data_IF_274031757994
#
_entry.id   IF_274031757994
#
_cell.length_a   1.000
_cell.length_b   1.000
_cell.length_c   1.000
_cell.angle_alpha   90.00
_cell.angle_beta   90.00
_cell.angle_gamma   90.00
#
_symmetry.space_group_name_H-M   'P 1'
#
loop_
_entity.id
_entity.type
_entity.pdbx_description
1 polymer ?
#
# COMPACT_ATOMS: atom_id res chain seq x y z
N UNK A 1 -27.97 -16.19 -6.01
CA UNK A 1 -27.02 -14.50 -6.08
C UNK A 1 -26.33 -14.13 -4.94
N UNK A 2 -26.86 -14.89 -3.30
CA UNK A 2 -25.58 -14.42 -2.32
C UNK A 2 -25.00 -15.10 -2.45
N UNK A 3 -25.27 -16.67 -2.49
CA UNK A 3 -24.16 -17.83 -2.09
C UNK A 3 -22.90 -17.64 -2.90
N UNK A 4 -22.87 -17.67 -3.99
CA UNK A 4 -21.59 -17.83 -5.11
C UNK A 4 -20.59 -16.42 -4.55
N UNK A 5 -21.35 -15.33 -4.27
CA UNK A 5 -20.11 -13.76 -4.33
C UNK A 5 -19.91 -13.98 -2.58
N UNK A 6 -20.20 -14.51 -1.49
CA UNK A 6 -19.33 -15.09 -0.57
C UNK A 6 -18.41 -15.86 -0.46
N UNK A 7 -18.84 -16.73 -1.58
CA UNK A 7 -17.45 -18.13 -1.43
C UNK A 7 -16.17 -17.24 -2.27
N UNK A 8 -16.35 -16.60 -3.41
CA UNK A 8 -15.32 -15.96 -4.36
C UNK A 8 -14.44 -14.66 -3.21
N UNK A 9 -15.55 -14.01 -2.49
CA UNK A 9 -14.42 -13.30 -1.24
C UNK A 9 -13.79 -14.17 -0.60
N UNK A 10 -14.63 -14.81 0.22
CA UNK A 10 -14.00 -16.01 0.95
C UNK A 10 -12.64 -16.60 0.61
N UNK A 11 -12.36 -17.14 -0.49
CA UNK A 11 -11.52 -17.00 -1.25
C UNK A 11 -10.12 -16.22 -1.72
N UNK A 12 -10.62 -14.87 -1.64
CA UNK A 12 -9.80 -14.12 -1.73
C UNK A 12 -9.14 -13.33 -0.80
N UNK A 13 -9.82 -13.78 0.54
CA UNK A 13 -9.03 -13.42 1.78
C UNK A 13 -8.47 -14.82 2.08
N UNK A 14 -8.51 -15.72 2.03
CA UNK A 14 -7.64 -17.27 2.11
C UNK A 14 -6.53 -16.68 1.13
N UNK A 15 -6.41 -16.32 0.12
CA UNK A 15 -5.08 -15.77 -0.61
C UNK A 15 -4.61 -15.09 0.09
N UNK A 16 -5.47 -14.09 0.52
CA UNK A 16 -4.35 -12.55 1.10
C UNK A 16 -3.75 -12.77 2.20
N UNK A 17 -4.58 -14.09 3.35
CA UNK A 17 -4.26 -14.67 4.56
C UNK A 17 -2.39 -15.29 4.74
N UNK A 18 -2.81 -16.09 3.40
CA UNK A 18 -1.61 -17.38 2.97
C UNK A 18 -0.11 -16.17 2.34
N UNK A 19 -0.36 -15.20 1.23
CA UNK A 19 0.36 -14.04 1.42
C UNK A 19 0.86 -13.22 2.53
N UNK A 20 0.49 -12.81 3.71
CA UNK A 20 0.48 -12.23 4.51
C UNK A 20 1.40 -13.03 5.20
N UNK A 21 1.11 -14.58 5.25
CA UNK A 21 1.66 -15.57 6.57
C UNK A 21 3.37 -15.93 5.79
N UNK A 22 3.28 -15.95 4.49
CA UNK A 22 4.73 -16.52 3.06
C UNK A 22 5.52 -14.58 3.39
N UNK A 23 4.75 -13.69 3.86
CA UNK A 23 5.95 -12.34 3.95
C UNK A 23 6.12 -12.43 5.63
N UNK A 24 5.68 -12.72 6.22
CA UNK A 24 6.07 -12.80 7.75
C UNK A 24 7.18 -13.71 7.72
N UNK A 25 7.07 -15.13 7.73
CA UNK A 25 8.30 -16.06 7.70
C UNK A 25 9.24 -15.45 6.89
N UNK A 26 9.44 -15.01 5.51
CA UNK A 26 10.48 -14.71 4.74
C UNK A 26 11.22 -13.00 5.99
N UNK A 27 10.29 -12.33 6.45
CA UNK A 27 11.10 -11.23 7.49
C UNK A 27 11.48 -11.62 8.29
N UNK A 28 11.41 -12.73 9.30
CA UNK A 28 11.81 -14.08 10.45
C UNK A 28 13.31 -14.02 9.55
N UNK A 29 13.20 -14.72 8.62
CA UNK A 29 14.38 -15.10 8.22
C UNK A 29 15.43 -14.42 8.03
N UNK A 30 14.47 -13.30 7.67
CA UNK A 30 15.31 -12.41 7.07
C UNK A 30 15.70 -10.88 8.31
N UNK A 31 15.39 -10.72 9.47
CA UNK A 31 15.93 -9.92 10.75
C UNK A 31 16.81 -10.17 11.42
N UNK A 32 17.75 -11.09 11.40
CA UNK A 32 19.25 -10.61 11.39
C UNK A 32 20.17 -10.21 10.58
N UNK A 33 19.97 -9.64 9.19
CA UNK A 33 20.45 -9.26 8.41
C UNK A 33 20.83 -7.62 8.36
N UNK A 34 19.44 -7.00 9.49
CA UNK A 34 18.74 -5.80 8.97
C UNK A 34 19.68 -4.84 10.02
N UNK A 35 20.56 -5.43 10.95
CA UNK A 35 21.48 -4.97 12.31
C UNK A 35 22.18 -4.31 11.91
N UNK A 36 22.63 -4.43 10.91
CA UNK A 36 24.31 -3.99 10.90
C UNK A 36 24.60 -2.67 9.31
N UNK A 37 23.85 -2.09 8.99
CA UNK A 37 24.09 -1.20 7.74
C UNK A 37 23.49 0.40 8.13
N UNK A 38 24.68 1.80 8.26
CA UNK A 38 24.44 2.59 8.07
C UNK A 38 23.72 2.90 6.76
N UNK A 39 22.33 3.62 7.07
CA UNK A 39 21.59 4.12 5.91
C UNK A 39 21.87 4.80 5.43
N UNK A 40 22.65 5.23 4.19
CA UNK A 40 22.81 6.19 3.06
C UNK A 40 21.00 5.86 2.11
N UNK A 41 20.19 7.42 2.73
CA UNK A 41 19.22 6.95 1.77
C UNK A 41 19.44 8.06 0.37
N UNK A 42 19.16 7.70 -0.68
CA UNK A 42 19.59 7.90 -1.87
C UNK A 42 18.42 9.14 -2.09
N UNK A 43 16.84 9.30 -1.88
CA UNK A 43 15.96 9.76 -1.69
C UNK A 43 15.25 10.82 -0.72
N UNK A 44 16.32 12.12 -0.41
CA UNK A 44 15.90 12.99 0.68
C UNK A 44 14.46 13.11 0.43
N UNK A 45 13.74 13.27 1.91
CA UNK A 45 12.32 13.74 1.77
C UNK A 45 12.38 15.64 0.74
N UNK A 46 13.22 16.31 0.34
CA UNK A 46 13.60 17.25 0.20
C UNK A 46 13.23 17.51 -1.63
N UNK A 47 14.02 15.78 -1.72
CA UNK A 47 14.38 16.12 -3.74
C UNK A 47 12.64 15.45 -4.09
N UNK A 48 11.90 14.77 -3.20
CA UNK A 48 10.63 13.98 -3.37
C UNK A 48 9.50 15.48 -4.37
N UNK A 49 8.75 15.63 -5.15
CA UNK A 49 7.85 16.45 -5.65
C UNK A 49 6.30 16.04 -4.76
N UNK A 50 6.04 17.13 -4.60
CA UNK A 50 4.63 16.89 -4.09
C UNK A 50 3.60 16.50 -5.13
N UNK A 51 2.22 15.51 -5.25
CA UNK A 51 1.47 15.65 -5.92
C UNK A 51 0.26 16.35 -5.46
N UNK A 52 -1.09 15.75 -6.30
CA UNK A 52 -2.18 16.06 -5.71
C UNK A 52 -3.03 14.81 -5.23
N UNK A 53 -4.22 15.06 -4.22
CA UNK A 53 -4.86 14.33 -3.38
C UNK A 53 -6.29 15.17 -3.65
N UNK A 54 -7.07 13.78 -4.41
CA UNK A 54 -8.20 13.85 -5.17
C UNK A 54 -9.73 13.49 -4.14
N UNK A 55 -10.48 13.98 -3.66
CA UNK A 55 -11.03 12.93 -2.36
C UNK A 55 -11.31 12.18 -1.24
N UNK A 56 -10.65 12.48 -1.16
CA UNK A 56 -10.20 11.92 0.29
C UNK A 56 -10.64 11.44 1.44
N UNK A 57 -12.03 12.50 1.26
CA UNK A 57 -13.35 12.08 2.27
C UNK A 57 -14.46 11.12 1.29
N UNK A 58 -14.48 10.79 -0.23
CA UNK A 58 -14.49 9.64 -0.53
C UNK A 58 -13.92 8.30 -0.24
N UNK A 59 -12.73 8.12 0.55
CA UNK A 59 -12.23 7.04 0.74
C UNK A 59 -13.45 5.76 1.56
N UNK A 60 -14.17 4.85 1.09
CA UNK A 60 -14.66 3.83 1.70
C UNK A 60 -14.71 3.03 1.90
N UNK A 61 -13.90 1.77 3.27
CA UNK A 61 -13.79 0.74 4.10
C UNK A 61 -14.37 0.28 4.63
N UNK A 62 -15.01 -0.83 4.39
CA UNK A 62 -15.79 -2.43 4.66
C UNK A 62 -14.89 -3.48 5.40
N UNK A 63 -15.05 -3.22 6.44
CA UNK A 63 -14.10 -3.99 7.59
C UNK A 63 -14.49 -5.57 7.24
N UNK A 64 -13.58 -6.69 6.99
CA UNK A 64 -13.65 -7.98 6.23
C UNK A 64 -13.61 -8.81 7.61
N UNK A 65 -12.58 -8.69 8.40
CA UNK A 65 -12.10 -8.91 9.91
C UNK A 65 -11.06 -7.78 10.52
N UNK A 66 -10.47 -8.46 11.91
CA UNK A 66 -9.29 -7.44 12.23
C UNK A 66 -8.44 -7.12 11.21
N UNK A 67 -8.32 -5.68 10.95
CA UNK A 67 -6.78 -5.47 10.15
C UNK A 67 -7.13 -5.87 8.85
N UNK A 68 -7.90 -6.11 8.03
CA UNK A 68 -8.79 -6.55 7.04
C UNK A 68 -9.59 -5.76 6.37
N UNK A 69 -9.76 -4.71 5.35
CA UNK A 69 -10.37 -3.98 4.97
C UNK A 69 -11.02 -4.28 3.08
N UNK A 70 -12.03 -4.03 2.77
CA UNK A 70 -12.43 -4.58 1.32
C UNK A 70 -12.56 -2.39 1.22
N UNK A 71 -11.54 -2.01 0.56
CA UNK A 71 -12.10 -0.64 -0.24
C UNK A 71 -12.74 -1.20 -1.24
N UNK A 72 -14.28 0.27 -1.45
CA UNK A 72 -15.07 0.29 -2.32
C UNK A 72 -14.59 1.68 -2.74
N UNK A 73 -14.64 1.57 -3.98
CA UNK A 73 -14.64 3.34 -4.72
C UNK A 73 -15.78 3.80 -5.17
N UNK A 74 -16.40 5.12 -4.75
CA UNK A 74 -17.05 5.61 -5.80
C UNK A 74 -16.96 5.37 -6.97
N UNK A 75 -18.14 5.34 -7.52
CA UNK A 75 -18.17 5.35 -8.94
C UNK A 75 -18.14 6.60 -9.52
N UNK A 76 -18.52 7.99 -8.79
CA UNK A 76 -18.72 9.56 -9.32
C UNK A 76 -17.13 10.18 -8.30
N UNK A 77 -16.50 10.65 -8.60
CA UNK A 77 -15.43 10.93 -7.84
C UNK A 77 -14.61 10.42 -6.59
N UNK A 78 -14.18 8.96 -7.55
CA UNK A 78 -13.27 8.35 -6.98
C UNK A 78 -12.55 8.84 -6.17
N UNK A 79 -11.50 8.49 -5.31
CA UNK A 79 -10.11 8.51 -4.43
C UNK A 79 -9.48 8.65 -5.77
N UNK A 80 -8.38 9.70 -5.44
CA UNK A 80 -7.94 9.81 -6.73
C UNK A 80 -5.96 10.40 -6.08
N UNK A 81 -4.85 9.64 -6.12
CA UNK A 81 -3.69 10.64 -6.35
C UNK A 81 -2.99 10.74 -7.74
N UNK A 82 -2.71 12.34 -7.89
CA UNK A 82 -2.37 12.75 -9.18
C UNK A 82 -0.88 13.09 -8.52
N UNK A 83 -0.17 12.39 -9.16
CA UNK A 83 1.87 12.79 -9.15
C UNK A 83 1.62 13.95 -10.09
N UNK A 84 3.33 14.73 -9.29
CA UNK A 84 3.71 16.14 -10.04
C UNK A 84 4.32 16.01 -11.33
N UNK A 85 3.82 14.57 -12.37
CA UNK A 85 4.12 14.40 -13.59
C UNK A 85 2.60 14.76 -13.98
N UNK A 86 1.46 14.55 -13.51
CA UNK A 86 -0.12 14.70 -13.91
C UNK A 86 -0.47 12.85 -13.88
N UNK A 87 0.31 12.00 -13.99
CA UNK A 87 -0.12 10.79 -13.71
C UNK A 87 -1.23 10.49 -12.73
N UNK A 88 -2.72 10.54 -13.28
CA UNK A 88 -3.31 10.13 -12.18
C UNK A 88 -4.13 8.52 -11.68
N UNK A 89 -3.76 8.41 -10.73
CA UNK A 89 -3.76 7.02 -10.01
C UNK A 89 -5.13 6.80 -9.03
N UNK A 90 -6.13 5.47 -10.08
CA UNK A 90 -7.33 5.72 -9.45
C UNK A 90 -7.27 4.28 -8.55
N UNK A 91 -7.43 4.20 -7.56
CA UNK A 91 -7.77 2.46 -7.25
C UNK A 91 -8.41 1.93 -7.13
N UNK A 92 -8.76 0.85 -8.00
CA UNK A 92 -10.57 -0.15 -7.53
C UNK A 92 -10.62 -0.73 -6.79
N UNK A 93 -11.55 -1.69 -6.23
CA UNK A 93 -11.94 -2.64 -5.37
C UNK A 93 -10.71 -2.85 -4.90
N UNK A 94 -10.27 -3.18 -4.61
CA UNK A 94 -9.27 -4.27 -3.80
C UNK A 94 -9.30 -4.48 -2.10
N UNK A 95 -8.89 -5.67 -1.65
CA UNK A 95 -8.83 -5.96 -0.58
C UNK A 95 -7.49 -5.65 -0.09
N UNK A 96 -7.35 -5.10 1.56
CA UNK A 96 -6.25 -4.13 1.90
C UNK A 96 -6.00 -4.40 3.38
N UNK A 97 -5.00 -4.18 3.40
CA UNK A 97 -4.69 -4.19 5.10
C UNK A 97 -4.27 -3.11 5.95
N UNK A 98 -4.35 -2.24 5.26
CA UNK A 98 -3.84 -0.36 5.22
C UNK A 98 -2.16 -0.71 5.80
N UNK A 99 -1.54 -1.59 5.10
CA UNK A 99 0.20 -1.45 5.48
C UNK A 99 0.67 -2.69 5.78
N UNK A 100 0.87 -3.58 4.92
CA UNK A 100 1.40 -5.07 5.09
C UNK A 100 2.97 -5.24 5.32
N UNK A 101 3.32 -4.22 4.40
CA UNK A 101 5.00 -4.01 5.10
C UNK A 101 5.43 -3.16 6.26
N UNK A 102 4.80 -2.04 6.87
CA UNK A 102 4.59 -1.57 7.60
C UNK A 102 4.45 -2.22 9.04
N UNK A 103 3.44 -3.18 9.03
CA UNK A 103 3.24 -4.07 10.13
C UNK A 103 3.84 -5.01 10.42
N UNK A 104 5.10 -5.85 8.98
CA UNK A 104 5.58 -7.18 9.28
C UNK A 104 6.93 -6.17 9.68
N UNK A 105 7.23 -5.17 9.38
CA UNK A 105 8.19 -4.13 10.00
C UNK A 105 8.25 -3.67 11.37
N UNK A 106 7.00 -3.77 11.90
CA UNK A 106 7.05 -3.29 13.43
C UNK A 106 6.84 -1.80 13.73
N UNK A 107 6.77 -1.63 12.36
CA UNK A 107 6.79 0.52 12.54
C UNK A 107 5.47 0.94 13.07
N UNK A 108 4.54 -0.03 12.99
CA UNK A 108 3.35 0.75 13.85
C UNK A 108 3.17 0.27 15.13
N UNK A 109 4.30 1.15 16.20
CA UNK A 109 4.39 1.78 17.39
C UNK A 109 3.56 2.65 17.69
N UNK A 110 3.96 3.03 19.35
CA UNK A 110 2.99 3.83 19.92
C UNK A 110 2.58 5.00 19.74
N UNK A 111 2.83 5.31 17.90
CA UNK A 111 3.15 6.70 17.02
C UNK A 111 2.35 6.73 16.05
N UNK A 112 2.49 5.32 15.15
CA UNK A 112 2.26 5.80 13.73
C UNK A 112 0.40 4.58 13.57
N UNK A 113 -0.31 5.71 13.83
CA UNK A 113 -1.83 4.99 13.27
C UNK A 113 -1.46 4.65 11.92
N UNK A 114 -1.96 3.42 11.55
CA UNK A 114 -2.28 3.00 9.78
C UNK A 114 -3.14 3.81 9.26
N UNK A 115 -4.00 4.42 10.23
CA UNK A 115 -5.49 5.22 9.37
C UNK A 115 -5.09 6.73 8.56
N UNK A 116 -3.86 6.72 9.74
CA UNK A 116 -3.34 8.26 9.69
C UNK A 116 -2.66 8.59 7.97
N UNK A 117 -2.03 7.40 7.35
CA UNK A 117 -1.64 7.06 6.29
C UNK A 117 -2.27 6.81 5.16
N UNK A 118 -3.73 6.30 5.24
CA UNK A 118 -4.41 5.25 4.83
C UNK A 118 -4.11 5.78 3.08
N UNK A 119 -4.46 7.08 2.91
CA UNK A 119 -4.35 7.86 1.03
C UNK A 119 -3.17 6.75 0.82
N UNK A 120 -2.18 6.61 1.29
CA UNK A 120 -0.54 6.13 0.85
C UNK A 120 -0.59 5.07 0.45
N UNK A 121 -1.23 4.42 1.82
CA UNK A 121 -1.51 3.00 1.83
C UNK A 121 -2.34 2.31 0.46
N UNK A 122 -3.46 2.79 0.23
CA UNK A 122 -4.20 2.60 -1.04
C UNK A 122 -3.75 2.59 -2.02
N UNK A 123 -2.84 3.74 -2.40
CA UNK A 123 -2.58 3.69 -3.91
C UNK A 123 -1.70 3.04 -3.96
N UNK A 124 -0.45 2.99 -2.71
CA UNK A 124 0.59 1.22 -2.56
C UNK A 124 0.24 0.02 -3.04
N UNK A 125 -0.98 -0.16 -2.18
CA UNK A 125 -1.45 -1.75 -2.22
C UNK A 125 -1.99 -1.87 -3.80
N UNK A 126 -2.81 -1.35 -3.97
CA UNK A 126 -3.50 -1.29 -5.16
C UNK A 126 -2.58 -1.51 -6.45
N UNK A 127 -1.27 -0.32 -6.33
CA UNK A 127 -0.36 -0.51 -7.50
C UNK A 127 0.31 -1.65 -7.39
N UNK A 128 0.86 -2.14 -6.10
CA UNK A 128 1.10 -3.78 -6.22
C UNK A 128 0.63 -4.97 -6.43
N UNK A 129 -1.35 -4.75 -6.44
CA UNK A 129 -1.73 -5.86 -6.93
C UNK A 129 -1.85 -5.74 -8.31
N UNK A 130 -2.03 -4.52 -8.73
CA UNK A 130 -2.32 -4.47 -10.28
C UNK A 130 -0.88 -4.87 -10.99
N UNK A 131 -0.29 -4.57 -10.28
CA UNK A 131 1.26 -5.38 -10.66
C UNK A 131 0.84 -6.54 -10.84
N UNK A 132 0.91 -7.29 -9.98
CA UNK A 132 0.62 -8.79 -9.98
C UNK A 132 -0.74 -9.59 -10.55
N UNK A 133 -1.49 -8.58 -11.00
CA UNK A 133 -2.68 -9.35 -12.03
C UNK A 133 -1.77 -8.68 -13.49
N UNK A 134 -1.45 -7.63 -13.81
CA UNK A 134 -0.81 -7.63 -15.11
C UNK A 134 -1.32 -6.36 -15.73
N UNK A 135 -2.04 -5.76 -14.96
CA UNK A 135 -2.11 -4.63 -15.08
C UNK A 135 -2.25 -3.11 -15.62
N UNK A 136 -0.42 -3.12 -14.68
CA UNK A 136 0.36 -2.00 -14.76
C UNK A 136 1.77 -2.31 -15.39
N UNK A 137 2.42 -1.63 -15.92
CA UNK A 137 4.02 -1.69 -16.02
C UNK A 137 4.59 -0.90 -15.74
N UNK A 138 4.62 -0.20 -14.54
CA UNK A 138 5.22 0.60 -13.43
C UNK A 138 6.25 -0.65 -12.99
N UNK A 139 7.85 0.25 -12.78
CA UNK A 139 8.46 -0.61 -12.24
C UNK A 139 8.22 -0.74 -10.08
N UNK A 140 9.39 -1.48 -9.79
CA UNK A 140 8.88 -1.51 -8.18
C UNK A 140 9.31 -0.25 -7.75
N UNK A 141 10.62 0.38 -8.65
CA UNK A 141 10.69 1.94 -7.74
C UNK A 141 9.60 3.31 -7.85
N UNK A 142 9.06 2.81 -9.55
CA UNK A 142 8.24 3.78 -9.59
C UNK A 142 6.67 4.02 -8.41
N UNK A 143 6.55 2.49 -8.30
CA UNK A 143 5.21 2.24 -7.41
C UNK A 143 5.68 2.93 -5.98
N UNK A 144 7.00 2.64 -5.54
CA UNK A 144 7.59 3.07 -4.20
C UNK A 144 7.57 4.19 -4.60
N UNK A 145 8.15 5.16 -5.44
CA UNK A 145 8.44 6.54 -5.48
C UNK A 145 6.98 7.17 -5.31
N UNK A 146 5.54 6.41 -6.11
CA UNK A 146 4.39 7.09 -6.12
C UNK A 146 4.22 7.13 -4.44
N UNK A 147 4.37 6.13 -4.00
CA UNK A 147 4.06 5.90 -2.34
C UNK A 147 4.91 7.12 -1.15
N UNK A 148 5.72 7.43 -1.80
CA UNK A 148 6.30 9.07 -0.66
C UNK A 148 6.04 9.81 -0.94
N UNK A 149 6.12 10.47 -2.52
CA UNK A 149 5.33 11.45 -3.12
C UNK A 149 3.69 11.76 -2.61
N UNK A 150 2.83 10.62 -2.36
CA UNK A 150 1.35 11.34 -1.73
C UNK A 150 1.77 10.82 -0.16
N UNK A 151 2.97 10.44 0.25
CA UNK A 151 3.38 10.16 2.33
C UNK A 151 3.59 12.04 2.12
N UNK A 152 4.88 12.58 1.03
CA UNK A 152 5.26 13.76 1.17
C UNK A 152 4.09 14.85 1.22
N UNK A 153 2.88 14.25 -0.11
CA UNK A 153 1.84 15.03 0.10
C UNK A 153 1.05 15.56 1.25
N UNK A 154 0.95 14.98 1.92
CA UNK A 154 0.02 14.28 3.94
C UNK A 154 0.54 15.55 4.34
N UNK A 155 1.71 14.94 4.21
CA UNK A 155 2.50 15.89 5.42
C UNK A 155 2.76 17.17 4.85
N UNK A 156 3.02 17.82 3.83
CA UNK A 156 3.16 19.00 3.36
C UNK A 156 1.61 20.06 3.30
N UNK A 157 0.77 18.94 3.30
CA UNK A 157 -0.78 19.77 3.11
C UNK A 157 -1.23 19.65 4.57
N UNK A 158 -0.48 19.16 5.77
CA UNK A 158 -1.46 19.15 6.66
C UNK A 158 -1.93 17.97 7.44
N UNK A 159 -2.54 16.90 5.99
CA UNK A 159 -3.14 15.34 6.07
C UNK A 159 -2.87 14.77 7.62
N UNK A 160 -1.26 15.19 7.60
CA UNK A 160 -0.88 13.90 8.67
C UNK A 160 0.58 15.40 9.16
N UNK A 161 1.10 15.14 10.42
CA UNK A 161 1.93 15.92 11.07
C UNK A 161 3.16 15.85 9.81
N UNK A 162 3.87 16.44 9.22
CA UNK A 162 5.47 16.35 8.81
C UNK A 162 6.61 15.76 9.89
N UNK A 163 6.87 14.40 9.71
CA UNK A 163 7.59 13.42 10.19
C UNK A 163 8.68 12.68 9.51
N UNK A 164 9.67 13.15 9.52
CA UNK A 164 11.19 12.99 8.82
C UNK A 164 11.49 11.14 8.92
N UNK A 165 11.49 11.19 10.72
CA UNK A 165 11.72 9.63 10.77
C UNK A 165 10.48 8.83 10.34
N UNK A 166 9.51 8.97 10.06
CA UNK A 166 7.83 8.21 9.83
C UNK A 166 9.09 8.30 8.23
N UNK A 167 8.86 9.11 7.61
CA UNK A 167 8.67 9.19 5.84
C UNK A 167 10.17 8.13 5.79
N UNK A 168 11.14 8.23 6.35
CA UNK A 168 12.36 7.35 6.13
C UNK A 168 11.99 5.96 6.41
N UNK A 169 11.06 5.73 7.35
CA UNK A 169 11.06 4.32 8.11
C UNK A 169 10.29 3.75 7.45
N UNK A 170 9.24 4.63 6.73
CA UNK A 170 8.13 3.87 5.66
C UNK A 170 9.20 3.42 4.46
N UNK A 171 9.91 4.23 3.90
CA UNK A 171 11.08 4.21 2.69
C UNK A 171 11.96 3.06 3.09
N UNK A 172 12.22 3.36 3.71
CA UNK A 172 13.36 1.74 4.12
C UNK A 172 12.56 0.91 3.94
N UNK A 173 11.19 0.74 4.49
CA UNK A 173 10.81 -0.96 4.30
C UNK A 173 10.15 -1.13 3.26
N UNK A 174 9.09 -0.43 2.11
CA UNK A 174 9.03 -0.29 1.33
C UNK A 174 9.94 -0.65 0.09
N UNK A 175 11.10 -0.12 0.79
CA UNK A 175 12.03 -0.11 -0.57
C UNK A 175 13.32 -1.69 -0.24
N UNK A 176 12.84 -2.13 1.15
CA UNK A 176 13.13 -3.43 1.45
C UNK A 176 13.68 -4.56 0.29
N UNK A 177 14.31 -5.57 0.61
CA UNK A 177 14.51 -6.72 -0.16
C UNK A 177 13.44 -7.52 0.19
N UNK A 178 12.51 -7.46 1.54
CA UNK A 178 11.55 -8.43 1.47
C UNK A 178 10.27 -7.40 0.81
N UNK A 179 10.04 -6.12 0.33
CA UNK A 179 8.96 -5.46 -0.21
C UNK A 179 9.50 -5.92 -1.53
N UNK A 180 10.56 -5.63 -2.33
CA UNK A 180 11.12 -6.41 -3.58
C UNK A 180 11.15 -8.26 -4.08
N UNK A 181 11.51 -8.85 -2.98
CA UNK A 181 10.80 -9.90 -2.95
C UNK A 181 9.00 -10.67 -3.36
N UNK A 182 8.45 -9.97 -2.80
CA UNK A 182 6.98 -9.61 -2.29
C UNK A 182 6.63 -8.75 -4.03
N UNK A 183 7.28 -8.38 -4.39
CA UNK A 183 6.96 -7.78 -5.98
C UNK A 183 7.32 -8.98 -6.84
N UNK A 184 8.57 -8.97 -7.04
CA UNK A 184 8.59 -10.23 -7.83
C UNK A 184 8.31 -11.31 -8.04
N UNK A 185 7.58 -11.94 -6.96
CA UNK A 185 6.78 -13.30 -6.70
C UNK A 185 5.97 -13.36 -7.83
N UNK A 186 6.40 -14.25 -8.55
CA UNK A 186 5.47 -15.06 -10.32
C UNK A 186 4.33 -14.86 -9.28
N UNK A 187 3.10 -14.51 -9.94
CA UNK A 187 1.68 -15.18 -9.79
C UNK A 187 1.04 -15.75 -9.76
N UNK A 188 0.40 -17.06 -8.30
CA UNK A 188 -0.76 -17.56 -8.76
C UNK A 188 -1.78 -16.64 -7.92
N UNK A 189 -2.33 -16.02 -8.77
CA UNK A 189 -3.74 -14.78 -8.54
C UNK A 189 -3.56 -13.87 -8.27
N UNK A 190 -4.11 -12.94 -9.29
CA UNK A 190 -4.68 -12.10 -9.33
C UNK A 190 -5.42 -11.80 -8.04
N UNK A 191 -5.46 -11.51 -7.21
CA UNK A 191 -6.12 -11.19 -6.24
C UNK A 191 -7.31 -9.96 -5.77
N UNK A 192 -7.18 -8.96 -6.68
CA UNK A 192 -8.42 -8.24 -6.58
C UNK A 192 -9.34 -8.58 -7.27
N UNK A 193 -10.47 -8.32 -6.54
CA UNK A 193 -11.69 -8.50 -6.59
C UNK A 193 -12.69 -7.89 -7.87
N UNK A 194 -13.86 -8.36 -8.29
CA UNK A 194 -13.98 -7.75 -9.77
C UNK A 194 -14.79 -6.45 -8.88
N UNK A 195 -14.42 -5.37 -9.80
CA UNK A 195 -14.54 -4.00 -9.58
C UNK A 195 -16.03 -3.89 -9.89
N UNK A 196 -15.89 -3.18 -8.45
CA UNK A 196 -17.29 -2.92 -7.85
C UNK A 196 -17.46 -1.55 -7.43
N UNK A 197 -17.62 -0.11 -7.84
CA UNK A 197 -17.94 1.12 -7.52
C UNK A 197 -18.94 1.20 -6.82
N UNK A 198 -19.95 1.94 -6.18
CA UNK A 198 -20.87 1.91 -5.57
C UNK A 198 -21.10 3.61 -5.72
#
# INVERSE_FOLDING_TARGET
MSTERTGELQSLIVAHDRKVGEALAHFEASRQQLQTRDFIVPHSYDGIQTGTIENIDRIRLQWLRPDLFLYIPKAAEPFAFVRHGGKRIVPRTMITDGGTIPKVLGMFGSGLSPMGYLPAFLVHDWEFESHHCGDITNSFEDVRDTMMEILKTMMETGIVNKNIVTFTTIYAGINSPIARGYWNRDPPSCTLPPDQPE
#
